data_IF_908016716264
#
_entry.id   IF_908016716264
#
_cell.length_a   1.000
_cell.length_b   1.000
_cell.length_c   1.000
_cell.angle_alpha   90.00
_cell.angle_beta   90.00
_cell.angle_gamma   90.00
#
_symmetry.space_group_name_H-M   'P 1'
#
loop_
_entity.id
_entity.type
_entity.pdbx_description
1 polymer ?
#
# COMPACT_ATOMS: atom_id res chain seq x y z
N UNK A 1 -44.32 19.44 -36.58
CA UNK A 1 -45.06 18.29 -35.90
C UNK A 1 -43.59 17.21 -35.08
N UNK A 2 -42.66 17.53 -34.01
CA UNK A 2 -42.51 16.34 -33.21
C UNK A 2 -41.42 15.30 -33.41
N UNK A 3 -40.13 15.47 -33.38
CA UNK A 3 -39.51 14.27 -33.90
C UNK A 3 -39.48 13.10 -33.00
N UNK A 4 -39.04 12.42 -33.85
CA UNK A 4 -38.58 10.80 -32.77
C UNK A 4 -37.56 11.27 -31.56
N UNK A 5 -37.95 10.81 -30.32
CA UNK A 5 -37.51 10.36 -29.45
C UNK A 5 -37.25 9.09 -29.31
N UNK A 6 -36.26 8.36 -29.67
CA UNK A 6 -35.93 7.13 -29.29
C UNK A 6 -34.89 6.99 -27.81
N UNK A 7 -35.48 7.20 -26.61
CA UNK A 7 -34.61 6.82 -25.67
C UNK A 7 -34.23 6.20 -25.68
N UNK A 8 -32.70 5.54 -26.01
CA UNK A 8 -31.73 4.50 -25.42
C UNK A 8 -31.28 4.95 -24.07
N UNK A 9 -32.05 3.42 -23.26
CA UNK A 9 -31.69 3.58 -21.93
C UNK A 9 -29.83 2.50 -22.28
N UNK A 10 -29.01 3.77 -22.23
CA UNK A 10 -27.88 2.46 -21.83
C UNK A 10 -27.34 2.18 -20.41
N UNK A 11 -28.29 0.87 -20.16
CA UNK A 11 -27.59 0.23 -19.21
C UNK A 11 -26.37 -0.17 -18.94
N UNK A 12 -25.57 0.70 -18.22
CA UNK A 12 -24.26 0.32 -18.08
C UNK A 12 -24.01 -0.67 -16.80
N UNK A 13 -24.62 -1.34 -16.81
CA UNK A 13 -24.62 -2.49 -15.52
C UNK A 13 -24.23 -3.81 -16.35
N UNK A 14 -23.04 -3.45 -16.49
CA UNK A 14 -21.57 -4.13 -16.75
C UNK A 14 -21.21 -4.79 -15.52
N UNK A 15 -21.56 -5.59 -15.13
CA UNK A 15 -20.90 -6.61 -13.92
C UNK A 15 -19.62 -6.74 -14.54
N UNK A 16 -18.56 -5.65 -13.86
CA UNK A 16 -17.38 -6.24 -13.92
C UNK A 16 -17.12 -8.01 -13.46
N UNK A 17 -17.43 -8.84 -14.32
CA UNK A 17 -16.92 -10.31 -13.71
C UNK A 17 -15.12 -9.71 -13.31
N UNK A 18 -15.03 -10.02 -11.85
CA UNK A 18 -13.71 -10.14 -11.13
C UNK A 18 -13.11 -11.46 -12.16
N UNK A 19 -12.49 -11.32 -13.35
CA UNK A 19 -11.63 -11.84 -13.99
C UNK A 19 -10.89 -12.81 -12.78
N UNK A 20 -11.08 -14.11 -12.76
CA UNK A 20 -10.38 -15.19 -11.55
C UNK A 20 -8.77 -14.94 -11.94
N UNK A 21 -7.90 -13.80 -11.67
CA UNK A 21 -6.40 -13.21 -11.85
C UNK A 21 -6.22 -14.69 -11.02
N UNK A 22 -5.67 -15.81 -11.84
CA UNK A 22 -4.15 -16.61 -10.96
C UNK A 22 -3.46 -15.94 -10.24
N UNK A 23 -3.30 -16.15 -9.57
CA UNK A 23 -2.43 -15.32 -8.31
C UNK A 23 -1.07 -15.78 -8.67
N UNK A 24 0.03 -14.83 -8.73
CA UNK A 24 1.31 -15.40 -9.44
C UNK A 24 2.16 -16.65 -8.15
N UNK A 25 2.97 -17.19 -8.48
CA UNK A 25 3.60 -18.07 -7.23
C UNK A 25 3.88 -17.27 -6.42
N UNK A 26 4.41 -16.61 -6.31
CA UNK A 26 4.76 -15.42 -4.97
C UNK A 26 3.70 -15.84 -4.02
N UNK A 27 2.48 -15.48 -4.79
CA UNK A 27 1.59 -15.16 -3.45
C UNK A 27 0.97 -16.53 -3.27
N UNK A 28 1.56 -17.46 -3.94
CA UNK A 28 0.81 -19.06 -2.85
C UNK A 28 1.58 -19.68 -2.27
N UNK A 29 2.92 -18.77 -1.90
CA UNK A 29 3.88 -19.20 -0.68
C UNK A 29 3.00 -19.64 0.73
N UNK A 30 3.16 -20.86 1.22
CA UNK A 30 2.71 -20.63 2.40
C UNK A 30 2.82 -19.67 3.53
N UNK A 31 1.90 -19.02 4.03
CA UNK A 31 1.98 -17.64 4.89
C UNK A 31 2.40 -18.64 6.01
N UNK A 32 3.35 -17.09 6.75
CA UNK A 32 4.42 -17.72 7.72
C UNK A 32 3.58 -17.31 9.37
N UNK A 33 3.62 -18.51 9.56
CA UNK A 33 2.75 -17.92 11.37
C UNK A 33 3.82 -16.90 11.88
N UNK A 34 2.69 -15.83 12.71
CA UNK A 34 3.20 -14.45 13.44
C UNK A 34 2.71 -14.91 14.97
N UNK A 35 3.55 -14.49 15.58
CA UNK A 35 3.15 -14.36 16.97
C UNK A 35 2.01 -13.70 17.28
N UNK A 36 0.83 -14.65 17.77
CA UNK A 36 -0.65 -13.81 18.43
C UNK A 36 -0.35 -11.92 18.22
N UNK A 37 0.49 -11.27 18.79
CA UNK A 37 0.51 -10.66 19.32
C UNK A 37 2.06 -9.90 19.68
N UNK A 38 2.17 -8.71 18.61
CA UNK A 38 3.51 -8.43 18.16
C UNK A 38 3.26 -6.94 19.22
N UNK A 39 4.59 -6.32 19.58
CA UNK A 39 5.15 -5.16 20.04
C UNK A 39 5.45 -4.07 18.97
N UNK A 40 4.93 -2.25 19.06
CA UNK A 40 5.74 -1.69 18.38
C UNK A 40 6.93 -1.68 18.41
N UNK A 41 7.77 -1.93 16.79
CA UNK A 41 9.06 -1.77 16.66
C UNK A 41 9.77 -0.56 16.46
N UNK A 42 10.39 -0.14 17.07
CA UNK A 42 11.15 1.54 17.26
C UNK A 42 12.22 1.50 15.54
N UNK A 43 11.53 2.15 15.16
CA UNK A 43 12.21 2.97 13.65
C UNK A 43 12.25 4.22 13.51
N UNK A 44 13.53 4.04 12.31
CA UNK A 44 13.55 5.58 12.00
C UNK A 44 13.98 5.64 10.61
N UNK A 45 12.98 6.89 10.31
CA UNK A 45 13.26 7.68 8.64
C UNK A 45 14.33 7.57 8.00
N UNK A 46 15.21 6.97 7.64
CA UNK A 46 16.81 7.30 7.41
C UNK A 46 16.43 8.42 5.53
N UNK A 47 15.95 7.50 5.21
CA UNK A 47 15.34 8.15 3.53
C UNK A 47 13.65 8.22 3.11
N UNK A 48 13.44 8.77 2.70
CA UNK A 48 11.87 8.74 1.61
C UNK A 48 11.96 9.26 0.19
N UNK A 49 11.13 9.09 -0.40
CA UNK A 49 10.89 9.68 -2.12
C UNK A 49 10.82 11.39 -1.49
N UNK A 50 11.30 11.92 -2.23
CA UNK A 50 11.34 13.56 -2.88
C UNK A 50 11.11 13.93 -3.63
N UNK A 51 10.05 14.54 -4.03
CA UNK A 51 9.47 14.97 -5.26
C UNK A 51 10.45 16.03 -6.01
N UNK A 52 11.05 16.93 -5.52
CA UNK A 52 11.70 17.90 -5.62
C UNK A 52 12.94 17.34 -6.39
N UNK A 53 13.58 15.61 -6.15
CA UNK A 53 14.59 15.25 -7.35
C UNK A 53 13.44 14.19 -8.15
N UNK A 54 12.32 13.91 -8.39
CA UNK A 54 11.00 13.05 -8.87
C UNK A 54 11.32 13.93 -10.47
N UNK A 55 11.54 15.43 -10.67
CA UNK A 55 11.37 16.29 -11.81
C UNK A 55 12.09 15.92 -12.95
N UNK A 56 12.21 14.66 -13.38
CA UNK A 56 12.90 13.94 -14.07
C UNK A 56 11.54 12.74 -15.31
N UNK A 57 10.73 12.51 -14.19
CA UNK A 57 9.69 11.22 -14.47
C UNK A 57 8.39 10.98 -14.65
N UNK A 58 7.70 11.94 -14.81
CA UNK A 58 6.25 12.01 -15.16
C UNK A 58 5.54 13.50 -15.59
N UNK A 59 4.57 13.83 -16.75
CA UNK A 59 3.98 14.86 -17.36
C UNK A 59 3.60 15.71 -16.11
N UNK A 60 4.11 17.03 -15.87
CA UNK A 60 3.87 17.93 -14.77
C UNK A 60 1.95 18.40 -15.11
N UNK A 61 1.54 18.11 -16.39
CA UNK A 61 0.50 17.92 -16.17
C UNK A 61 -0.56 17.30 -16.28
N UNK A 62 -0.54 15.71 -15.44
CA UNK A 62 -1.71 14.85 -15.56
C UNK A 62 -2.01 15.08 -14.05
N UNK A 63 -3.02 15.90 -14.44
CA UNK A 63 -4.11 16.29 -13.28
C UNK A 63 -5.14 14.90 -13.29
N UNK A 64 -4.98 13.92 -12.63
CA UNK A 64 -5.72 13.21 -12.39
C UNK A 64 -6.89 13.00 -11.34
N UNK A 65 -7.86 14.06 -12.03
CA UNK A 65 -9.24 14.77 -11.28
C UNK A 65 -10.18 13.24 -11.24
N UNK A 66 -9.93 12.66 -10.22
CA UNK A 66 -11.20 11.69 -9.73
C UNK A 66 -11.78 12.76 -9.07
N UNK A 67 -12.82 13.02 -9.59
CA UNK A 67 -14.01 13.92 -7.97
C UNK A 67 -14.58 12.81 -7.31
N UNK A 68 -14.11 12.06 -6.90
CA UNK A 68 -14.85 11.19 -6.12
C UNK A 68 -13.08 10.86 -5.00
N UNK A 69 -12.15 11.18 -5.45
CA UNK A 69 -11.13 11.68 -4.77
C UNK A 69 -10.65 12.51 -4.23
N UNK A 70 -11.34 13.64 -4.75
CA UNK A 70 -10.90 14.91 -4.55
C UNK A 70 -11.13 15.90 -3.13
N UNK A 71 -12.57 15.19 -2.48
CA UNK A 71 -12.67 15.72 -1.11
C UNK A 71 -11.60 14.96 0.11
N UNK A 72 -10.87 13.43 -0.36
CA UNK A 72 -10.01 13.05 0.88
C UNK A 72 -8.45 13.52 0.35
N UNK A 73 -8.23 14.32 -0.76
CA UNK A 73 -7.08 15.20 -0.88
C UNK A 73 -7.02 15.97 0.18
N UNK A 74 -5.77 16.21 1.02
CA UNK A 74 -5.30 16.95 2.08
C UNK A 74 -4.38 18.20 0.82
N UNK A 75 -4.54 19.73 1.34
CA UNK A 75 -4.26 20.86 0.40
C UNK A 75 -2.72 21.40 1.10
N UNK A 76 -2.08 20.42 2.26
CA UNK A 76 -0.74 20.48 2.64
C UNK A 76 0.43 19.31 2.43
N UNK A 77 1.35 19.93 2.55
CA UNK A 77 2.17 19.05 2.21
C UNK A 77 2.71 18.05 3.10
N UNK A 78 1.77 16.92 4.10
CA UNK A 78 2.11 16.62 4.99
C UNK A 78 2.98 15.57 4.61
N UNK A 79 4.03 15.39 5.00
CA UNK A 79 5.37 14.02 4.47
C UNK A 79 5.71 12.67 5.14
N UNK A 80 6.39 12.15 4.86
CA UNK A 80 6.58 10.77 5.37
C UNK A 80 7.16 10.99 6.81
N UNK A 81 6.32 10.26 8.14
CA UNK A 81 6.60 9.76 9.29
C UNK A 81 6.36 9.06 9.62
N UNK A 82 7.37 8.51 10.76
CA UNK A 82 7.09 7.31 11.93
C UNK A 82 5.98 7.57 13.10
N UNK A 83 4.81 6.62 13.07
CA UNK A 83 4.11 7.11 13.71
C UNK A 83 3.83 5.57 15.20
N UNK A 84 4.15 6.30 16.11
CA UNK A 84 4.60 4.85 17.05
C UNK A 84 2.97 4.36 17.46
N UNK A 85 2.80 3.10 17.80
CA UNK A 85 1.96 2.81 17.87
C UNK A 85 0.78 3.31 17.03
N UNK A 86 0.57 3.31 15.82
CA UNK A 86 0.08 4.39 14.57
C UNK A 86 -0.91 3.10 13.97
N UNK A 87 -0.77 1.92 13.88
CA UNK A 87 -1.87 0.62 13.37
C UNK A 87 -2.54 0.81 14.25
N UNK A 88 -3.60 1.40 14.45
CA UNK A 88 -5.13 1.03 14.34
C UNK A 88 -6.05 1.52 13.27
N UNK A 89 -7.39 0.68 14.23
CA UNK A 89 -8.91 1.01 13.53
C UNK A 89 -8.79 2.58 13.57
N UNK A 90 -9.26 3.07 12.30
CA UNK A 90 -9.59 4.67 12.39
C UNK A 90 -7.88 5.47 11.45
N UNK A 91 -6.89 4.51 12.16
CA UNK A 91 -5.87 5.36 11.88
C UNK A 91 -5.11 5.90 9.99
N UNK A 92 -4.68 6.96 10.02
CA UNK A 92 -4.61 7.88 8.19
C UNK A 92 -3.02 6.88 8.20
N UNK A 93 -3.05 6.01 6.73
CA UNK A 93 -2.16 5.35 6.03
C UNK A 93 -0.88 6.04 5.61
N UNK A 94 -1.99 7.43 4.96
CA UNK A 94 -0.90 8.30 4.44
C UNK A 94 -1.06 9.63 5.05
N UNK A 95 -0.41 10.30 4.49
CA UNK A 95 0.05 11.51 4.92
C UNK A 95 -0.74 12.44 3.89
N UNK A 96 -0.76 12.13 2.80
CA UNK A 96 -1.20 13.52 1.66
C UNK A 96 -3.11 13.10 1.35
N UNK A 97 -3.49 11.94 2.17
CA UNK A 97 -4.93 11.34 2.14
C UNK A 97 -5.44 11.63 3.18
N UNK A 98 -6.90 11.26 3.16
CA UNK A 98 -7.81 11.49 4.33
C UNK A 98 -8.48 9.82 4.44
N UNK A 99 -7.67 9.34 3.68
CA UNK A 99 -8.55 7.90 3.97
C UNK A 99 -8.05 7.57 5.48
N UNK A 100 -8.89 6.24 5.70
CA UNK A 100 -8.86 5.48 7.19
C UNK A 100 -8.59 3.97 6.88
N UNK A 101 -8.14 3.50 8.22
CA UNK A 101 -8.16 1.72 8.46
C UNK A 101 -9.67 1.60 8.76
N UNK A 102 -10.57 0.88 8.19
CA UNK A 102 -11.75 0.62 8.70
C UNK A 102 -11.62 -0.93 9.12
N UNK A 103 -10.86 -2.36 8.92
CA UNK A 103 -10.74 -2.77 9.25
C UNK A 103 -8.96 -3.67 9.55
N UNK A 104 -8.81 -4.02 10.66
CA UNK A 104 -7.18 -4.01 10.87
C UNK A 104 -7.37 -5.17 11.84
N UNK A 105 -6.51 -6.84 11.77
CA UNK A 105 -6.61 -7.50 12.40
C UNK A 105 -6.02 -7.44 13.40
N UNK A 106 -6.06 -7.67 14.58
CA UNK A 106 -6.44 -7.56 16.23
C UNK A 106 -4.55 -8.00 15.98
N UNK A 107 -3.82 -8.85 15.31
CA UNK A 107 -2.52 -8.88 15.91
C UNK A 107 -1.28 -7.62 15.43
N UNK A 108 -2.01 -6.80 14.53
CA UNK A 108 -1.47 -5.88 13.97
C UNK A 108 -1.49 -4.03 14.79
N UNK A 109 -2.77 -4.34 15.26
CA UNK A 109 -2.87 -3.73 16.69
C UNK A 109 -2.11 -2.86 17.66
N UNK A 110 -2.04 -1.46 17.24
CA UNK A 110 -0.58 -0.69 18.05
C UNK A 110 1.00 -0.91 17.81
N UNK A 111 0.96 -2.00 16.22
CA UNK A 111 1.88 -1.49 15.44
C UNK A 111 3.18 0.01 15.15
N UNK A 112 3.75 0.02 15.03
CA UNK A 112 4.41 1.09 14.56
C UNK A 112 3.97 1.30 12.84
N UNK A 113 3.36 2.34 12.46
CA UNK A 113 3.26 2.68 11.03
C UNK A 113 4.24 3.45 10.60
N UNK A 114 4.81 3.22 9.18
CA UNK A 114 5.52 4.46 8.22
C UNK A 114 4.12 5.01 7.49
N UNK A 115 3.70 6.54 8.04
CA UNK A 115 3.21 6.98 6.96
C UNK A 115 3.39 7.34 6.14
N UNK A 116 3.29 6.56 4.65
CA UNK A 116 3.45 7.45 3.29
C UNK A 116 2.99 8.24 2.60
N UNK A 117 3.24 8.55 1.35
CA UNK A 117 2.38 9.44 0.81
C UNK A 117 1.56 8.66 -0.48
N UNK A 118 0.42 8.79 -0.65
CA UNK A 118 -0.40 8.41 -1.64
C UNK A 118 0.21 8.96 -3.14
N UNK A 119 0.71 9.86 -3.22
CA UNK A 119 0.95 10.47 -4.55
C UNK A 119 2.00 9.76 -5.01
N UNK A 120 2.74 9.53 -4.41
CA UNK A 120 4.15 8.86 -4.62
C UNK A 120 3.98 7.26 -4.95
N UNK A 121 2.48 6.65 -5.28
CA UNK A 121 2.70 5.32 -5.49
C UNK A 121 3.34 5.02 -7.33
N UNK A 122 3.13 6.18 -8.39
CA UNK A 122 3.77 6.27 -10.06
C UNK A 122 5.36 6.50 -9.40
N UNK A 123 6.34 6.10 -8.46
CA UNK A 123 7.24 6.24 -8.16
C UNK A 123 7.84 5.05 -8.40
N UNK A 124 8.93 5.13 -9.80
CA UNK A 124 9.13 3.92 -10.61
C UNK A 124 10.90 3.38 -10.08
N UNK A 125 11.45 4.55 -10.61
CA UNK A 125 13.38 4.67 -10.01
C UNK A 125 13.52 4.24 -8.53
N UNK A 126 14.56 2.94 -8.90
CA UNK A 126 14.40 2.49 -7.42
C UNK A 126 15.26 3.36 -6.45
N UNK A 127 15.98 4.22 -6.75
CA UNK A 127 17.04 5.43 -6.46
C UNK A 127 15.89 6.59 -4.98
N UNK A 128 14.83 5.90 -5.20
CA UNK A 128 13.58 6.63 -4.78
C UNK A 128 12.99 5.95 -3.88
N UNK A 129 13.05 4.66 -2.89
CA UNK A 129 13.07 4.10 -2.36
C UNK A 129 12.88 4.59 -0.92
N UNK A 130 12.05 3.74 0.01
CA UNK A 130 12.14 3.84 1.98
C UNK A 130 13.14 3.69 2.15
N UNK A 131 13.83 3.96 3.06
CA UNK A 131 14.81 3.70 3.98
C UNK A 131 14.91 3.61 5.44
N UNK A 132 14.69 2.47 6.00
CA UNK A 132 14.43 2.45 7.30
C UNK A 132 15.65 2.25 8.15
N UNK A 133 15.77 2.77 9.46
CA UNK A 133 16.81 2.11 10.31
C UNK A 133 15.89 1.32 11.58
N UNK A 134 16.35 0.25 12.05
CA UNK A 134 15.63 -0.29 13.27
C UNK A 134 17.05 -0.70 14.45
N UNK A 135 16.77 -0.06 15.03
CA UNK A 135 17.95 -0.65 16.18
C UNK A 135 17.67 -2.09 17.26
N UNK A 136 16.88 -3.28 16.38
CA UNK A 136 16.47 -4.40 16.99
C UNK A 136 15.74 -5.14 15.54
N UNK A 137 16.05 -6.66 16.14
CA UNK A 137 15.10 -7.34 14.48
C UNK A 137 13.63 -7.15 15.35
N UNK A 138 13.15 -7.17 13.67
CA UNK A 138 11.68 -6.20 13.26
C UNK A 138 11.27 -7.78 12.24
N UNK A 139 9.68 -7.70 12.59
CA UNK A 139 8.71 -8.01 11.41
C UNK A 139 8.28 -6.87 10.72
N UNK A 140 9.14 -6.27 9.66
CA UNK A 140 8.31 -5.72 8.67
C UNK A 140 7.16 -5.95 8.02
N UNK A 141 5.96 -5.42 7.97
CA UNK A 141 5.14 -5.60 7.16
C UNK A 141 4.58 -4.86 5.96
N UNK A 142 4.39 -5.24 4.75
CA UNK A 142 3.79 -4.27 3.51
C UNK A 142 2.22 -5.05 3.42
N UNK A 143 1.33 -4.05 3.31
CA UNK A 143 0.32 -4.04 2.79
C UNK A 143 0.40 -3.67 1.41
N UNK A 144 0.03 -4.33 0.43
CA UNK A 144 0.07 -4.17 -0.91
C UNK A 144 -1.45 -4.36 -1.20
N UNK A 145 -1.83 -3.04 -1.94
CA UNK A 145 -3.25 -3.04 -2.75
C UNK A 145 -3.20 -4.27 -3.46
N UNK A 146 -4.61 -5.12 -3.42
CA UNK A 146 -5.06 -6.52 -3.86
C UNK A 146 -4.91 -6.61 -5.42
N UNK A 147 -5.19 -5.56 -6.09
CA UNK A 147 -5.27 -4.77 -7.47
C UNK A 147 -4.32 -5.15 -8.29
N UNK A 148 -2.68 -5.07 -7.54
CA UNK A 148 -1.14 -4.99 -7.82
C UNK A 148 -1.30 -6.28 -8.36
N UNK A 149 -1.78 -7.24 -7.84
CA UNK A 149 -1.75 -8.73 -8.73
C UNK A 149 -2.12 -8.88 -9.84
N UNK A 150 -2.96 -7.72 -10.51
CA UNK A 150 -2.64 -8.22 -12.33
C UNK A 150 -1.26 -7.64 -13.05
N UNK A 151 -1.05 -6.83 -12.31
CA UNK A 151 0.07 -6.06 -12.36
C UNK A 151 1.19 -7.01 -12.70
N UNK A 152 1.20 -7.24 -11.31
CA UNK A 152 2.63 -8.50 -11.09
C UNK A 152 2.04 -9.68 -11.76
N UNK A 153 1.43 -10.35 -12.06
CA UNK A 153 0.95 -11.61 -13.15
C UNK A 153 1.71 -11.01 -14.34
N UNK A 154 1.28 -9.81 -14.89
CA UNK A 154 1.47 -9.76 -16.29
C UNK A 154 3.22 -9.24 -16.56
N UNK A 155 4.18 -8.25 -15.73
CA UNK A 155 5.41 -7.79 -15.46
C UNK A 155 5.94 -8.34 -14.14
N UNK A 156 6.12 -9.41 -13.69
CA UNK A 156 6.40 -10.03 -12.42
C UNK A 156 6.54 -9.00 -11.30
N UNK A 157 6.96 -9.97 -10.04
CA UNK A 157 6.97 -9.28 -8.68
C UNK A 157 8.29 -8.47 -8.68
N UNK A 158 8.44 -7.34 -8.33
CA UNK A 158 9.44 -6.79 -8.09
C UNK A 158 10.19 -7.57 -7.24
N UNK A 159 11.49 -7.64 -7.59
CA UNK A 159 12.91 -8.28 -6.74
C UNK A 159 12.91 -8.04 -5.69
N UNK A 160 13.18 -6.68 -5.18
CA UNK A 160 12.92 -6.37 -3.53
C UNK A 160 11.67 -6.82 -2.50
N UNK A 161 10.42 -6.80 -3.39
CA UNK A 161 9.56 -7.55 -2.77
C UNK A 161 9.18 -9.30 -2.54
N UNK A 162 10.39 -9.89 -3.63
CA UNK A 162 10.73 -11.51 -3.27
C UNK A 162 11.05 -12.00 -1.96
N UNK A 163 11.58 -10.96 -1.38
CA UNK A 163 12.09 -10.91 0.01
C UNK A 163 10.61 -11.45 1.09
N UNK A 164 9.62 -11.14 0.45
CA UNK A 164 8.38 -10.96 1.68
C UNK A 164 7.49 -12.05 1.05
N UNK A 165 7.11 -12.46 2.40
CA UNK A 165 6.28 -13.73 2.57
C UNK A 165 4.65 -13.39 3.04
N UNK A 166 3.74 -14.21 2.16
CA UNK A 166 2.05 -13.33 2.96
C UNK A 166 1.94 -13.80 4.31
N UNK A 167 1.52 -13.31 4.54
CA UNK A 167 0.92 -13.51 5.89
C UNK A 167 -0.94 -14.12 6.07
N UNK A 168 -1.71 -14.20 4.74
CA UNK A 168 -2.77 -14.58 4.56
C UNK A 168 -3.82 -13.45 5.09
N UNK A 169 -3.32 -12.95 6.02
CA UNK A 169 -3.99 -11.23 6.85
C UNK A 169 -4.44 -10.26 5.55
N UNK A 170 -5.19 -9.59 5.75
CA UNK A 170 -5.97 -7.95 4.98
C UNK A 170 -6.82 -7.02 5.51
N UNK A 171 -6.41 -6.15 4.96
CA UNK A 171 -6.29 -4.33 6.01
C UNK A 171 -7.37 -4.03 4.74
N UNK A 172 -8.45 -3.80 5.20
CA UNK A 172 -9.15 -2.85 4.79
C UNK A 172 -9.52 -1.01 4.95
N UNK A 173 -9.64 -0.27 4.06
CA UNK A 173 -9.45 1.28 4.24
C UNK A 173 -10.91 1.63 3.66
N UNK A 174 -11.16 2.94 4.08
CA UNK A 174 -12.03 3.81 3.14
C UNK A 174 -11.94 4.27 1.73
N UNK A 175 -11.03 4.34 1.20
CA UNK A 175 -10.58 4.56 -0.62
C UNK A 175 -11.51 4.15 -1.13
N UNK A 176 -12.21 5.09 -1.51
CA UNK A 176 -13.21 4.74 -2.46
C UNK A 176 -13.38 4.03 -3.57
N UNK A 177 -12.17 4.09 -4.49
CA UNK A 177 -12.06 2.79 -5.03
C UNK A 177 -11.93 1.25 -4.63
N UNK A 178 -10.69 1.24 -3.64
CA UNK A 178 -11.17 0.32 -3.09
C UNK A 178 -12.04 -0.55 -2.40
N UNK A 179 -12.96 0.21 -1.88
CA UNK A 179 -14.37 -0.26 -1.16
C UNK A 179 -15.55 -0.41 -2.79
N UNK A 180 -15.27 0.63 -3.77
CA UNK A 180 -16.45 -0.09 -4.34
C UNK A 180 -16.03 -1.19 -4.99
N UNK A 181 -14.56 -1.68 -4.93
CA UNK A 181 -14.58 -3.36 -5.52
C UNK A 181 -14.28 -4.17 -4.50
N UNK A 182 -14.88 -3.91 -3.34
CA UNK A 182 -14.54 -5.06 -2.28
C UNK A 182 -13.22 -5.85 -2.45
N UNK A 183 -12.01 -4.87 -2.63
CA UNK A 183 -11.07 -5.37 -2.10
C UNK A 183 -10.07 -4.76 -1.25
N UNK A 184 -9.14 -5.15 -1.11
CA UNK A 184 -8.00 -4.88 0.90
C UNK A 184 -6.45 -4.71 0.63
N UNK A 185 -5.74 -3.93 1.39
CA UNK A 185 -4.21 -4.58 1.26
C UNK A 185 -3.96 -6.26 1.62
N UNK A 186 -3.19 -6.55 0.87
CA UNK A 186 -2.80 -7.78 1.36
C UNK A 186 -1.49 -7.94 2.20
N UNK A 187 -1.32 -8.60 3.09
CA UNK A 187 -0.32 -8.28 3.78
C UNK A 187 0.64 -9.43 3.61
N UNK A 188 2.19 -8.82 4.05
CA UNK A 188 3.40 -9.37 3.76
C UNK A 188 4.40 -9.07 4.98
N UNK A 189 5.00 -9.90 5.37
CA UNK A 189 6.19 -10.17 6.17
C UNK A 189 7.37 -10.32 5.66
N UNK A 190 8.78 -9.47 6.29
CA UNK A 190 9.76 -9.88 6.12
C UNK A 190 10.62 -9.64 7.56
N UNK A 191 11.05 -10.47 7.92
CA UNK A 191 11.80 -10.62 9.06
C UNK A 191 13.26 -9.76 8.91
N UNK A 192 13.87 -8.41 9.21
CA UNK A 192 14.77 -7.73 8.70
C UNK A 192 15.66 -8.03 10.28
N UNK A 193 17.27 -7.86 10.12
CA UNK A 193 17.73 -7.73 11.22
C UNK A 193 18.26 -6.75 11.91
N UNK A 194 18.82 -6.06 12.65
CA UNK A 194 19.04 -4.71 13.45
C UNK A 194 19.82 -3.71 12.21
N UNK A 195 19.62 -2.64 11.92
CA UNK A 195 20.71 -1.84 10.69
C UNK A 195 19.65 -1.38 10.12
N UNK A 196 20.19 -1.23 8.47
CA UNK A 196 19.41 -0.48 7.27
C UNK A 196 18.54 -1.26 6.53
N UNK A 197 17.20 -1.18 6.53
CA UNK A 197 16.08 -1.29 5.56
C UNK A 197 16.03 -0.68 4.64
N UNK A 198 15.99 -1.39 3.21
CA UNK A 198 15.71 -1.30 2.44
C UNK A 198 14.06 -1.08 1.61
N UNK A 199 13.34 -0.40 0.95
CA UNK A 199 12.10 -0.68 0.74
C UNK A 199 12.38 -0.10 -0.84
N UNK A 200 11.57 -0.55 -1.90
CA UNK A 200 11.54 -0.70 -3.19
C UNK A 200 10.30 0.59 -3.43
N UNK A 201 10.66 1.27 -4.83
CA UNK A 201 9.34 2.22 -5.37
C UNK A 201 8.28 1.58 -5.20
N UNK A 202 6.79 1.28 -5.30
CA UNK A 202 5.75 0.93 -5.54
C UNK A 202 5.36 0.69 -6.96
N UNK A 203 6.36 1.03 -8.32
CA UNK A 203 6.50 0.64 -9.31
C UNK A 203 5.31 0.02 -10.03
N UNK A 204 4.02 1.05 -9.29
CA UNK A 204 2.59 1.03 -9.65
C UNK A 204 2.33 1.38 -11.18
N UNK A 205 1.66 0.38 -12.08
CA UNK A 205 -0.15 1.01 -13.02
C UNK A 205 -0.42 2.35 -12.11
N UNK A 206 -0.41 3.41 -12.43
CA UNK A 206 -0.88 4.54 -12.19
C UNK A 206 -2.22 4.58 -12.71
N UNK A 207 -3.17 3.71 -13.06
CA UNK A 207 -4.80 4.18 -13.21
C UNK A 207 -5.03 3.57 -11.77
N UNK A 208 -4.81 2.57 -11.32
CA UNK A 208 -5.89 2.17 -10.55
C UNK A 208 -5.21 1.71 -9.32
N UNK A 209 -3.72 1.69 -8.67
CA UNK A 209 -3.48 1.23 -7.82
C UNK A 209 -3.11 2.57 -6.62
N UNK A 210 -2.79 1.50 -4.79
CA UNK A 210 -2.15 2.44 -3.89
C UNK A 210 -0.98 2.38 -3.92
N UNK A 211 -0.58 3.63 -3.18
CA UNK A 211 0.61 3.27 -2.50
C UNK A 211 0.49 2.27 -1.19
N UNK A 212 1.52 1.24 -1.43
CA UNK A 212 1.45 0.09 -0.10
C UNK A 212 1.80 0.72 1.08
N UNK A 213 0.66 -0.12 2.44
CA UNK A 213 1.34 0.78 3.72
C UNK A 213 2.76 -0.57 4.41
N UNK A 214 3.07 0.60 5.02
CA UNK A 214 4.17 0.21 6.45
C UNK A 214 3.86 0.06 7.14
N UNK A 215 4.12 -0.63 8.47
CA UNK A 215 4.13 -1.02 9.64
C UNK A 215 4.86 -2.48 9.86
N UNK A 216 5.61 -2.00 11.40
CA UNK A 216 6.36 -2.95 11.95
C UNK A 216 6.14 -3.41 13.60
N UNK A 217 6.60 -4.47 13.84
CA UNK A 217 6.76 -4.78 15.18
C UNK A 217 7.85 -5.59 15.33
N UNK A 218 8.54 -5.41 16.77
CA UNK A 218 9.34 -6.33 17.08
C UNK A 218 9.73 -7.82 17.12
N UNK A 219 10.54 -8.27 15.95
CA UNK A 219 10.84 -9.54 16.23
C UNK A 219 11.40 -9.88 17.81
N UNK A 220 11.12 -11.21 18.23
CA UNK A 220 12.13 -11.92 18.69
C UNK A 220 13.69 -11.69 18.28
N UNK A 221 14.87 -11.75 19.56
CA UNK A 221 15.67 -12.27 19.03
C UNK A 221 16.17 -13.44 18.20
N UNK A 222 16.24 -13.74 17.13
CA UNK A 222 16.31 -15.28 16.62
C UNK A 222 17.50 -15.79 17.94
N UNK A 223 17.02 -17.12 18.18
CA UNK A 223 18.02 -17.65 18.97
C UNK A 223 19.31 -18.36 18.15
N UNK A 224 20.61 -17.93 18.50
CA UNK A 224 21.29 -18.27 17.81
C UNK A 224 22.08 -19.83 18.20
#
# INVERSE_FOLDING_TARGET
MRNLLALLALVFGGAVHAAEFEAPAFWKRPAVPLPAKLLPAKLELVAKPNLTRALALFDPDHKVTNPAVEPFVVKAEEDYRIVPAGMVKGAKPFADRKYVITELPAKFDGLTQVQVRMSHKNIVDGRFGIVLSAARPVHLFLAIDQRMLGTFSQQGVPSWMQEFTPTGDRILSDDPLMKAQGVGYLVFVRTCPPGRIVLGPCGADPKFNSMYLVFAGEAEPSAK
#
